data_IF_509625847793
#
_entry.id   IF_509625847793
#
_cell.length_a   1.000
_cell.length_b   1.000
_cell.length_c   1.000
_cell.angle_alpha   90.00
_cell.angle_beta   90.00
_cell.angle_gamma   90.00
#
_symmetry.space_group_name_H-M   'P 1'
#
loop_
_entity.id
_entity.type
_entity.pdbx_description
1 polymer ?
#
# COMPACT_ATOMS: atom_id res chain seq x y z
N UNK A 1 -41.62 -0.15 6.53
CA UNK A 1 -40.61 0.26 5.40
C UNK A 1 -39.23 -0.58 5.36
N UNK A 2 -38.88 -1.41 4.39
CA UNK A 2 -37.66 -2.24 4.49
C UNK A 2 -36.33 -0.94 4.03
N UNK A 3 -35.92 -0.55 5.27
CA UNK A 3 -34.35 0.47 4.70
C UNK A 3 -33.40 -0.55 4.30
N UNK A 4 -33.47 0.11 2.68
CA UNK A 4 -32.59 -0.63 1.67
C UNK A 4 -30.98 -0.30 2.42
N UNK A 5 -30.63 -2.46 3.01
CA UNK A 5 -29.29 -2.49 3.43
C UNK A 5 -28.17 -1.62 2.10
N UNK A 6 -27.50 -0.89 2.88
CA UNK A 6 -26.54 -0.17 2.22
C UNK A 6 -25.75 -1.38 1.59
N UNK A 7 -25.01 -1.01 0.11
CA UNK A 7 -24.41 -2.14 -0.44
C UNK A 7 -22.68 -1.99 -0.05
N UNK A 8 -22.60 -3.23 0.15
CA UNK A 8 -21.03 -3.94 0.14
C UNK A 8 -20.17 -3.64 -0.16
N UNK A 9 -18.79 -3.32 -0.36
CA UNK A 9 -18.24 -2.93 -1.21
C UNK A 9 -17.91 -4.59 -2.84
N UNK A 10 -18.37 -5.66 -1.66
CA UNK A 10 -18.27 -6.75 -3.05
C UNK A 10 -19.20 -6.25 -3.76
N UNK A 11 -20.18 -6.28 -3.37
CA UNK A 11 -22.00 -5.55 -4.58
C UNK A 11 -21.62 -4.63 -5.73
N UNK A 12 -20.58 -3.59 -4.90
CA UNK A 12 -20.59 -2.33 -5.68
C UNK A 12 -19.34 -2.90 -6.66
N UNK A 13 -18.15 -3.67 -6.08
CA UNK A 13 -17.38 -4.27 -7.50
C UNK A 13 -18.23 -5.25 -8.42
N UNK A 14 -19.71 -5.75 -8.27
CA UNK A 14 -20.43 -6.58 -9.33
C UNK A 14 -20.21 -7.93 -8.59
N UNK A 15 -19.88 -8.03 -7.47
CA UNK A 15 -19.80 -9.30 -7.25
C UNK A 15 -20.68 -9.75 -5.77
N UNK A 16 -21.37 -11.21 -5.51
CA UNK A 16 -22.09 -11.36 -4.65
C UNK A 16 -21.78 -11.03 -3.01
N UNK A 17 -23.11 -10.30 -2.22
CA UNK A 17 -22.74 -10.15 -0.72
C UNK A 17 -21.66 -11.30 -0.16
N UNK A 18 -21.86 -11.91 -0.32
CA UNK A 18 -20.99 -13.37 0.54
C UNK A 18 -19.70 -13.97 -0.21
N UNK A 19 -19.46 -12.81 -1.65
CA UNK A 19 -17.88 -13.04 -1.96
C UNK A 19 -16.66 -13.06 -0.87
N UNK A 20 -15.63 -13.62 -1.12
CA UNK A 20 -14.09 -13.32 -0.30
C UNK A 20 -13.37 -13.21 -1.52
N UNK A 21 -12.95 -11.60 -1.25
CA UNK A 21 -12.21 -11.13 -2.75
C UNK A 21 -11.06 -11.00 -1.73
N UNK A 22 -10.23 -10.70 -2.53
CA UNK A 22 -8.53 -10.48 -2.03
C UNK A 22 -7.91 -9.84 -3.00
N UNK A 23 -6.82 -8.63 -2.44
CA UNK A 23 -6.08 -8.44 -3.32
C UNK A 23 -4.32 -8.77 -2.16
N UNK A 24 -3.68 -9.08 -3.01
CA UNK A 24 -2.23 -9.76 -2.73
C UNK A 24 -1.79 -8.13 -3.17
N UNK A 25 -0.44 -7.49 -2.43
CA UNK A 25 -0.30 -6.30 -2.56
C UNK A 25 0.88 -6.25 -2.09
N UNK A 26 2.03 -5.84 -2.91
CA UNK A 26 3.43 -5.98 -2.35
C UNK A 26 3.76 -4.53 -2.33
N UNK A 27 4.54 -4.09 -1.25
CA UNK A 27 4.66 -2.55 -0.40
C UNK A 27 6.29 -2.66 -1.12
N UNK A 28 6.72 -1.73 -1.18
CA UNK A 28 7.79 -0.85 -1.13
C UNK A 28 8.58 -0.97 -2.48
N UNK A 29 8.39 -1.07 -3.38
CA UNK A 29 8.56 -0.99 -4.97
C UNK A 29 9.84 0.03 -5.22
N UNK A 30 10.95 0.40 -5.35
CA UNK A 30 11.49 1.36 -5.56
C UNK A 30 12.51 1.63 -4.66
N UNK A 31 12.80 0.99 -3.23
CA UNK A 31 13.38 0.46 -2.12
C UNK A 31 14.72 0.17 -2.80
N UNK A 32 15.02 -0.72 -3.18
CA UNK A 32 16.24 -1.30 -3.79
C UNK A 32 16.03 -2.27 -4.95
N UNK A 33 16.98 -2.76 -5.67
CA UNK A 33 16.80 -3.26 -7.38
C UNK A 33 16.19 -4.77 -6.39
N UNK A 34 16.42 -5.44 -5.85
CA UNK A 34 16.18 -6.98 -5.50
C UNK A 34 15.08 -6.85 -4.65
N UNK A 35 13.70 -5.95 -4.50
CA UNK A 35 12.70 -5.61 -4.02
C UNK A 35 11.83 -5.51 -5.57
N UNK A 36 11.98 -4.70 -6.38
CA UNK A 36 12.16 -4.24 -7.49
C UNK A 36 11.40 -5.79 -8.42
N UNK A 37 12.87 -6.65 -8.40
CA UNK A 37 12.97 -7.20 -9.19
C UNK A 37 11.88 -8.83 -8.82
N UNK A 38 12.45 -8.72 -7.17
CA UNK A 38 10.97 -9.85 -6.32
C UNK A 38 9.71 -9.55 -7.03
N UNK A 39 9.20 -8.06 -6.65
CA UNK A 39 7.66 -7.90 -6.89
C UNK A 39 7.49 -7.89 -8.36
N UNK A 40 7.99 -7.44 -9.19
CA UNK A 40 7.37 -7.31 -10.66
C UNK A 40 7.55 -8.62 -11.07
N UNK A 41 8.31 -9.69 -10.82
CA UNK A 41 8.51 -11.06 -11.33
C UNK A 41 6.76 -11.98 -10.55
N UNK A 42 6.98 -11.54 -9.08
CA UNK A 42 5.53 -11.67 -8.65
C UNK A 42 4.26 -11.62 -9.03
N UNK A 43 4.30 -10.07 -9.37
CA UNK A 43 3.19 -9.56 -10.16
C UNK A 43 2.67 -10.30 -11.67
N UNK A 44 3.95 -10.06 -12.21
CA UNK A 44 3.67 -11.13 -13.90
C UNK A 44 3.49 -12.67 -13.78
N UNK A 45 3.81 -13.28 -12.00
CA UNK A 45 3.24 -14.07 -12.12
C UNK A 45 1.93 -14.81 -11.70
N UNK A 46 0.75 -13.33 -11.37
CA UNK A 46 -0.46 -13.23 -11.11
C UNK A 46 -1.12 -14.06 -10.14
N UNK A 47 0.03 -14.20 -9.13
CA UNK A 47 -0.80 -14.42 -7.80
C UNK A 47 -0.51 -13.07 -6.93
N UNK A 48 0.25 -12.32 -6.70
CA UNK A 48 0.15 -10.96 -6.49
C UNK A 48 -0.18 -9.64 -7.55
N UNK A 49 -1.33 -9.10 -7.15
CA UNK A 49 -2.48 -8.59 -8.13
C UNK A 49 -2.12 -6.75 -7.85
N UNK A 50 -1.45 -6.69 -6.88
CA UNK A 50 -1.27 -5.04 -6.81
C UNK A 50 -0.15 -5.35 -6.06
N UNK A 51 0.72 -4.12 -6.45
CA UNK A 51 2.22 -3.10 -5.54
C UNK A 51 1.79 -1.47 -5.74
N UNK A 52 2.79 -1.01 -4.45
CA UNK A 52 2.93 0.40 -4.12
C UNK A 52 4.44 0.59 -4.74
N UNK A 53 4.74 1.94 -5.24
CA UNK A 53 6.28 2.98 -5.68
C UNK A 53 6.50 3.47 -4.39
N UNK A 54 7.50 3.78 -3.64
CA UNK A 54 8.00 4.81 -3.06
C UNK A 54 9.07 5.62 -3.84
N UNK A 55 8.18 6.76 -4.51
CA UNK A 55 8.57 7.71 -5.03
C UNK A 55 10.25 8.07 -4.54
N UNK A 56 10.32 8.33 -3.46
CA UNK A 56 11.82 9.30 -2.81
C UNK A 56 12.87 8.14 -2.96
N UNK A 57 12.48 7.15 -3.07
CA UNK A 57 13.83 5.67 -2.97
C UNK A 57 14.28 5.71 -4.63
N UNK A 58 15.88 5.59 -4.06
CA UNK A 58 16.88 5.49 -5.03
C UNK A 58 16.54 4.74 -6.14
N UNK A 59 15.79 3.37 -6.25
CA UNK A 59 15.78 2.59 -7.31
C UNK A 59 14.11 2.95 -8.19
N UNK A 60 13.17 4.24 -7.23
CA UNK A 60 12.58 4.49 -8.14
C UNK A 60 12.47 4.86 -9.70
N UNK A 61 13.34 5.01 -10.81
CA UNK A 61 13.27 5.15 -11.65
C UNK A 61 13.46 3.93 -12.30
N UNK A 62 14.09 2.62 -11.95
CA UNK A 62 13.93 1.23 -12.43
C UNK A 62 12.36 0.95 -12.46
N UNK A 63 11.50 1.34 -11.59
CA UNK A 63 9.76 0.79 -11.46
C UNK A 63 8.98 1.82 -12.05
N UNK A 64 9.56 2.64 -12.09
CA UNK A 64 8.45 3.63 -12.88
C UNK A 64 9.13 3.52 -14.69
N UNK A 65 9.83 2.85 -14.76
CA UNK A 65 10.30 2.46 -16.29
C UNK A 65 9.87 0.64 -16.43
N UNK A 66 9.57 0.10 -15.43
CA UNK A 66 8.52 -0.91 -15.89
C UNK A 66 7.10 -0.39 -15.65
N UNK A 67 6.63 1.09 -14.88
CA UNK A 67 5.66 0.88 -15.04
C UNK A 67 4.87 1.17 -16.45
N UNK A 68 6.30 2.01 -17.19
CA UNK A 68 5.82 2.43 -18.79
C UNK A 68 5.45 1.31 -19.32
N UNK A 69 6.09 0.09 -19.85
CA UNK A 69 6.06 -0.89 -20.67
C UNK A 69 5.22 -1.65 -19.82
N UNK A 70 4.53 -1.83 -18.80
CA UNK A 70 3.22 -2.60 -18.40
C UNK A 70 2.38 -1.37 -17.75
N UNK A 71 1.46 -0.86 -18.77
CA UNK A 71 0.66 0.11 -18.61
C UNK A 71 -0.60 -0.84 -17.65
N UNK A 72 -0.86 -2.25 -17.78
CA UNK A 72 -1.79 -2.92 -17.34
C UNK A 72 -1.47 -3.63 -15.69
N UNK A 73 0.00 -3.08 -15.21
CA UNK A 73 0.15 -3.08 -14.23
C UNK A 73 -0.72 -2.39 -12.78
N UNK A 74 -0.79 -2.78 -12.11
CA UNK A 74 -1.39 -2.43 -10.78
C UNK A 74 -0.90 -1.80 -10.15
N UNK A 75 -0.66 -0.62 -9.83
CA UNK A 75 0.91 -0.08 -9.62
C UNK A 75 0.10 1.69 -8.63
N UNK A 76 0.03 1.36 -7.50
CA UNK A 76 -0.16 2.83 -6.40
C UNK A 76 1.20 3.36 -5.84
N UNK A 77 0.72 4.41 -5.65
CA UNK A 77 2.31 5.01 -4.45
C UNK A 77 1.97 5.09 -3.41
N UNK A 78 2.95 4.13 -2.93
CA UNK A 78 3.64 3.88 -1.89
C UNK A 78 4.03 5.88 -1.00
N UNK A 79 2.94 6.42 -0.29
CA UNK A 79 3.56 7.68 0.13
C UNK A 79 4.49 7.30 1.11
N UNK A 80 5.76 8.34 1.24
CA UNK A 80 6.85 7.92 2.14
C UNK A 80 7.46 9.64 2.60
N UNK A 81 7.42 8.97 4.04
CA UNK A 81 7.82 10.05 5.01
C UNK A 81 8.85 9.71 5.99
N UNK A 82 9.05 8.59 6.07
CA UNK A 82 10.04 8.08 6.68
C UNK A 82 11.36 7.46 5.99
N UNK A 83 12.60 7.42 6.44
CA UNK A 83 13.80 6.56 6.08
C UNK A 83 14.48 6.03 6.93
N UNK A 84 13.92 4.88 7.08
CA UNK A 84 14.09 3.96 8.53
C UNK A 84 15.41 2.82 8.55
N UNK A 85 15.96 3.16 7.13
CA UNK A 85 17.34 2.21 7.28
C UNK A 85 19.00 3.40 7.80
N UNK A 86 19.69 2.51 8.35
CA UNK A 86 21.09 2.99 9.11
C UNK A 86 21.52 3.95 7.96
N UNK A 87 22.16 3.23 6.68
CA UNK A 87 22.30 3.61 5.92
C UNK A 87 22.33 4.06 4.65
N UNK A 88 21.26 3.15 4.32
CA UNK A 88 20.61 3.24 3.62
C UNK A 88 19.40 4.04 2.91
N UNK A 89 19.69 5.34 2.70
CA UNK A 89 18.86 6.65 3.88
C UNK A 89 18.22 7.44 2.06
N UNK A 90 16.85 8.38 2.30
CA UNK A 90 16.10 8.30 1.30
C UNK A 90 15.69 9.87 1.96
N UNK A 91 15.90 11.40 0.81
CA UNK A 91 14.79 12.29 1.51
C UNK A 91 13.70 12.87 0.77
N UNK A 92 13.48 13.83 1.03
CA UNK A 92 12.21 14.65 0.37
C UNK A 92 12.50 14.54 -1.50
N UNK A 93 11.32 14.87 -1.87
CA UNK A 93 11.15 14.85 -3.42
C UNK A 93 11.03 16.05 -3.60
N UNK A 94 10.16 16.97 -2.59
CA UNK A 94 9.84 18.66 -2.53
C UNK A 94 11.47 18.75 -2.11
N UNK A 95 11.63 20.07 -2.76
CA UNK A 95 12.92 21.33 -1.86
C UNK A 95 12.82 21.21 -0.63
N UNK A 96 14.20 20.73 -0.04
CA UNK A 96 14.44 20.75 1.46
C UNK A 96 14.01 21.73 2.07
N UNK A 97 14.14 23.55 1.90
CA UNK A 97 13.87 24.64 2.15
C UNK A 97 12.29 24.61 2.23
N UNK A 98 11.17 23.43 1.41
CA UNK A 98 9.83 23.38 1.36
C UNK A 98 8.83 22.55 2.59
N UNK A 99 10.40 21.82 3.19
CA UNK A 99 9.45 20.67 4.04
C UNK A 99 10.62 20.53 5.48
N UNK A 100 10.91 21.50 5.69
CA UNK A 100 12.24 21.38 6.41
C UNK A 100 11.59 20.45 8.32
N UNK A 101 10.68 20.35 8.43
CA UNK A 101 9.83 19.77 9.14
C UNK A 101 10.19 18.42 9.20
N UNK A 102 10.42 17.75 7.97
CA UNK A 102 10.28 16.19 7.45
C UNK A 102 11.95 15.66 7.50
N UNK A 103 13.04 16.64 7.51
CA UNK A 103 14.10 16.08 7.30
C UNK A 103 15.25 15.95 8.26
N UNK A 104 15.93 15.26 8.74
CA UNK A 104 16.86 15.72 9.98
C UNK A 104 17.91 16.44 9.43
N UNK A 105 18.62 17.08 10.13
CA UNK A 105 20.11 17.66 9.91
C UNK A 105 20.97 16.89 8.84
N UNK A 106 20.87 15.93 7.92
CA UNK A 106 21.77 15.70 6.71
C UNK A 106 20.64 15.89 5.71
N UNK A 107 19.12 15.86 5.50
CA UNK A 107 18.40 16.75 4.54
C UNK A 107 17.53 14.86 4.56
N UNK A 108 17.68 13.93 5.26
CA UNK A 108 17.14 12.62 4.68
C UNK A 108 15.48 12.99 6.01
N UNK A 109 14.50 11.47 5.27
CA UNK A 109 13.50 11.67 6.18
C UNK A 109 13.85 11.14 7.56
N UNK A 110 13.33 11.47 8.82
CA UNK A 110 13.58 11.04 9.92
C UNK A 110 13.50 9.43 9.80
N UNK A 111 13.89 8.80 10.73
CA UNK A 111 13.83 7.48 11.22
C UNK A 111 12.94 7.03 11.62
N UNK A 112 12.53 7.49 12.28
CA UNK A 112 11.14 7.51 13.41
C UNK A 112 10.26 8.70 13.88
N UNK A 113 9.58 8.70 13.23
CA UNK A 113 8.76 10.00 13.74
C UNK A 113 7.89 10.41 15.53
N UNK A 114 8.08 9.36 16.27
CA UNK A 114 8.00 9.11 17.81
C UNK A 114 8.84 9.95 18.32
N UNK A 115 9.96 10.78 17.68
CA UNK A 115 11.30 11.78 18.20
C UNK A 115 10.80 12.75 17.68
N UNK A 116 9.89 12.93 16.84
CA UNK A 116 9.35 14.60 16.11
C UNK A 116 8.00 15.04 16.40
N UNK A 117 7.99 15.83 17.34
CA UNK A 117 6.83 16.28 17.75
C UNK A 117 6.71 17.76 17.11
N UNK A 118 7.02 18.13 15.82
CA UNK A 118 6.80 19.04 15.17
C UNK A 118 6.33 18.48 13.28
N UNK A 119 6.44 17.62 13.07
CA UNK A 119 5.91 17.49 11.83
C UNK A 119 4.86 18.65 11.23
N UNK A 120 5.20 19.21 10.30
CA UNK A 120 4.05 20.21 10.09
C UNK A 120 2.98 19.43 8.89
N UNK A 121 1.91 19.66 8.57
CA UNK A 121 0.87 19.12 7.90
C UNK A 121 0.82 19.49 6.53
N UNK A 122 1.12 21.34 6.91
CA UNK A 122 1.36 22.10 5.12
C UNK A 122 2.54 20.93 4.55
N UNK A 123 3.54 21.17 5.05
CA UNK A 123 4.79 20.28 4.37
C UNK A 123 4.72 18.99 4.16
N UNK A 124 3.86 18.39 4.76
CA UNK A 124 3.41 16.92 4.37
C UNK A 124 2.54 17.28 3.15
N UNK A 125 1.35 17.50 2.83
CA UNK A 125 0.94 17.85 1.98
C UNK A 125 2.01 18.14 0.62
N UNK A 126 2.58 19.52 1.03
CA UNK A 126 3.85 19.64 -0.29
C UNK A 126 4.47 18.61 -0.84
N UNK A 127 4.83 17.88 0.05
CA UNK A 127 5.83 16.58 -0.33
C UNK A 127 5.11 15.47 -0.79
N UNK A 128 3.55 15.41 -0.15
CA UNK A 128 3.22 14.39 -0.67
C UNK A 128 2.60 14.84 -2.45
N UNK A 129 2.17 15.40 -2.81
CA UNK A 129 1.86 16.03 -3.86
C UNK A 129 3.30 16.36 -4.81
N UNK A 130 4.52 16.46 -4.43
CA UNK A 130 5.98 16.38 -5.09
C UNK A 130 6.32 14.54 -5.47
N UNK A 131 5.85 14.17 -4.58
CA UNK A 131 5.47 12.42 -5.09
C UNK A 131 4.79 12.12 -5.97
N UNK A 132 3.18 12.61 -5.83
CA UNK A 132 2.45 12.46 -6.88
C UNK A 132 2.77 12.83 -8.48
N UNK A 133 3.25 14.08 -8.40
CA UNK A 133 4.11 14.97 -9.71
C UNK A 133 5.09 14.19 -10.31
N UNK A 134 5.85 14.14 -9.56
CA UNK A 134 7.20 13.29 -9.62
C UNK A 134 7.08 12.00 -10.77
N UNK A 135 5.78 11.24 -9.82
CA UNK A 135 5.88 9.86 -10.81
C UNK A 135 4.85 10.11 -11.54
N UNK A 136 4.02 10.96 -12.18
CA UNK A 136 2.92 11.47 -13.23
C UNK A 136 4.23 11.56 -14.24
N UNK A 137 5.36 12.51 -13.80
CA UNK A 137 6.02 13.12 -14.77
C UNK A 137 7.01 12.09 -15.29
N UNK A 138 7.51 10.73 -13.91
CA UNK A 138 8.18 9.23 -15.24
C UNK A 138 7.36 8.71 -15.43
N UNK A 139 5.86 8.77 -15.95
CA UNK A 139 5.18 8.10 -17.04
C UNK A 139 4.09 6.98 -15.86
N UNK A 140 4.57 7.02 -14.50
CA UNK A 140 3.94 6.47 -14.29
C UNK A 140 2.18 6.99 -13.48
N UNK A 141 1.25 5.67 -13.69
CA UNK A 141 -0.36 6.11 -13.63
C UNK A 141 -0.87 5.01 -12.28
N UNK A 142 -0.66 6.05 -11.36
CA UNK A 142 -0.95 4.97 -10.28
C UNK A 142 -2.75 4.89 -10.04
N UNK A 143 -2.72 3.64 -9.21
CA UNK A 143 -4.64 3.07 -9.32
C UNK A 143 -5.07 3.62 -7.92
N UNK A 144 -4.40 3.83 -6.98
CA UNK A 144 -4.35 3.92 -5.67
C UNK A 144 -3.14 4.50 -4.83
N UNK A 145 -3.36 5.06 -3.76
CA UNK A 145 -1.92 5.54 -2.73
C UNK A 145 -2.67 5.05 -1.33
N UNK A 146 -1.15 4.32 -0.90
CA UNK A 146 -1.16 3.78 0.69
C UNK A 146 0.10 4.71 1.96
N UNK A 147 0.40 4.10 2.48
CA UNK A 147 1.26 4.91 3.62
C UNK A 147 2.29 4.24 3.97
N UNK A 148 4.16 4.14 3.32
CA UNK A 148 4.43 3.48 4.00
C UNK A 148 4.71 3.44 5.66
N UNK A 149 4.66 2.71 5.79
CA UNK A 149 4.78 2.20 7.49
C UNK A 149 3.21 2.80 8.36
N UNK A 150 2.28 2.77 7.68
CA UNK A 150 0.79 3.28 8.07
C UNK A 150 1.27 5.01 8.27
N UNK A 151 1.96 5.77 8.20
CA UNK A 151 2.17 6.94 9.01
C UNK A 151 1.45 8.10 8.85
N UNK A 152 0.92 8.00 7.23
CA UNK A 152 -0.44 9.11 7.35
C UNK A 152 -1.54 8.84 7.75
N UNK A 153 -1.89 7.35 8.01
CA UNK A 153 -3.28 6.70 8.90
C UNK A 153 -3.02 6.99 10.25
N UNK A 154 -1.91 6.14 10.77
CA UNK A 154 -1.70 6.08 12.11
C UNK A 154 -1.24 7.25 12.98
N UNK A 155 -0.96 8.48 12.58
CA UNK A 155 0.09 9.46 13.47
C UNK A 155 -1.00 10.79 13.31
N UNK A 156 -2.57 10.72 13.07
CA UNK A 156 -3.62 11.43 13.63
C UNK A 156 -4.21 11.98 12.44
N UNK A 157 -5.71 12.82 13.11
CA UNK A 157 -6.44 13.17 12.19
C UNK A 157 -6.34 13.86 11.04
N UNK A 158 -5.55 14.81 11.30
CA UNK A 158 -4.55 15.89 11.06
C UNK A 158 -4.21 15.71 9.46
N UNK A 159 -2.74 14.22 9.43
CA UNK A 159 -1.82 13.81 8.60
C UNK A 159 -2.71 13.09 7.65
N UNK A 160 -3.98 11.85 8.42
CA UNK A 160 -5.08 11.40 7.47
C UNK A 160 -5.45 12.29 6.36
N UNK A 161 -6.25 13.39 7.13
CA UNK A 161 -7.14 14.29 5.47
C UNK A 161 -5.99 15.08 4.99
N UNK A 162 -5.02 15.27 5.64
CA UNK A 162 -3.64 15.70 3.97
C UNK A 162 -3.79 14.40 2.79
N UNK A 163 -3.77 13.02 3.44
CA UNK A 163 -3.65 11.69 2.50
C UNK A 163 -4.77 12.17 1.57
N UNK A 164 -6.19 12.05 2.58
CA UNK A 164 -7.53 12.38 1.79
C UNK A 164 -7.46 13.43 0.86
N UNK A 165 -7.02 14.80 0.95
CA UNK A 165 -7.16 15.92 0.17
C UNK A 165 -6.49 15.51 -1.32
N UNK A 166 -5.13 15.30 -0.71
CA UNK A 166 -4.30 14.76 -2.06
C UNK A 166 -4.75 13.70 -2.86
N UNK A 167 -5.12 12.38 -2.70
CA UNK A 167 -6.15 11.49 -2.88
C UNK A 167 -7.62 12.21 -4.02
N UNK A 168 -7.97 12.75 -3.59
CA UNK A 168 -9.60 13.51 -3.71
C UNK A 168 -8.87 14.35 -5.13
N UNK A 169 -7.95 15.40 -4.55
CA UNK A 169 -7.15 15.74 -5.93
C UNK A 169 -6.72 15.06 -7.10
N UNK A 170 -6.09 14.05 -7.11
CA UNK A 170 -6.01 13.31 -7.85
C UNK A 170 -7.20 11.89 -8.21
N UNK A 171 -8.06 12.06 -7.75
CA UNK A 171 -8.81 10.82 -8.13
C UNK A 171 -8.93 9.52 -7.52
N UNK A 172 -7.83 9.51 -6.92
CA UNK A 172 -7.32 8.24 -6.56
C UNK A 172 -8.47 7.93 -5.54
N UNK A 173 -8.52 6.35 -4.93
CA UNK A 173 -8.96 5.79 -3.95
C UNK A 173 -7.57 5.55 -2.52
N UNK A 174 -8.11 5.95 -1.41
CA UNK A 174 -6.71 5.40 -0.45
C UNK A 174 -6.87 3.85 -0.06
N UNK A 175 -5.81 2.92 0.42
CA UNK A 175 -5.69 2.02 1.47
C UNK A 175 -6.00 2.58 2.84
N UNK A 176 -7.44 2.27 3.26
CA UNK A 176 -8.41 2.09 4.44
C UNK A 176 -8.79 0.69 4.85
N UNK A 177 -9.07 -0.01 5.52
CA UNK A 177 -9.79 -0.83 6.47
C UNK A 177 -10.43 -0.70 7.43
N UNK A 178 -11.68 -1.49 7.58
CA UNK A 178 -12.15 -1.04 8.84
C UNK A 178 -12.20 -1.93 9.98
N UNK A 179 -10.88 -2.51 9.70
CA UNK A 179 -10.50 -2.88 10.73
C UNK A 179 -9.44 -2.54 11.70
N UNK A 180 -9.10 -0.87 11.57
CA UNK A 180 -8.30 0.07 11.76
C UNK A 180 -9.60 1.44 12.70
N UNK A 181 -10.85 1.03 12.66
CA UNK A 181 -11.86 2.05 13.02
C UNK A 181 -12.01 2.13 14.42
N UNK A 182 -11.67 1.17 14.73
CA UNK A 182 -11.57 0.75 16.62
C UNK A 182 -11.04 1.68 17.24
N UNK A 183 -9.30 1.31 16.85
CA UNK A 183 -8.57 2.38 17.47
C UNK A 183 -8.08 3.03 16.66
N UNK A 184 -8.30 3.59 15.68
CA UNK A 184 -8.44 4.99 15.51
C UNK A 184 -10.04 5.64 14.24
N UNK A 185 -10.99 5.70 15.34
CA UNK A 185 -12.22 6.74 15.11
C UNK A 185 -12.26 7.83 14.22
N UNK A 186 -10.86 8.27 14.14
CA UNK A 186 -11.01 9.64 13.06
C UNK A 186 -11.34 9.23 11.76
N UNK A 187 -10.35 7.99 11.65
CA UNK A 187 -10.54 7.48 10.01
C UNK A 187 -12.37 7.43 9.23
N UNK A 188 -12.93 6.88 10.57
CA UNK A 188 -14.11 6.64 9.92
C UNK A 188 -15.04 8.30 9.86
N UNK A 189 -14.59 9.05 10.62
CA UNK A 189 -15.17 10.66 10.92
C UNK A 189 -15.08 11.33 9.41
N UNK A 190 -14.03 10.98 9.18
CA UNK A 190 -13.01 11.91 8.03
C UNK A 190 -13.43 11.03 6.37
N UNK A 191 -13.74 10.12 6.18
CA UNK A 191 -13.98 9.23 5.27
C UNK A 191 -15.45 10.11 4.51
N UNK A 192 -15.42 10.08 3.32
CA UNK A 192 -16.71 11.02 2.50
C UNK A 192 -17.37 9.37 2.07
N UNK A 193 -18.55 9.64 1.30
CA UNK A 193 -19.52 8.68 1.10
C UNK A 193 -18.85 8.05 0.16
N UNK A 194 -18.54 7.93 -0.90
CA UNK A 194 -17.50 7.93 -2.24
C UNK A 194 -16.35 7.18 -1.82
N UNK A 195 -15.64 6.91 -0.72
CA UNK A 195 -14.49 6.48 -0.49
C UNK A 195 -14.14 5.35 -0.05
N UNK A 196 -13.35 4.44 -0.78
CA UNK A 196 -13.24 3.23 -1.21
C UNK A 196 -12.41 3.08 0.40
N UNK A 197 -13.27 1.65 0.91
CA UNK A 197 -13.17 1.59 2.40
C UNK A 197 -12.70 0.15 2.31
N UNK A 198 -11.88 -0.52 2.84
CA UNK A 198 -11.45 -2.65 2.60
C UNK A 198 -12.30 -3.06 3.87
N UNK A 199 -13.09 -4.16 3.98
CA UNK A 199 -13.62 -4.60 4.91
C UNK A 199 -12.36 -5.57 6.00
N UNK A 200 -11.41 -5.72 5.18
CA UNK A 200 -10.07 -6.19 6.07
C UNK A 200 -8.47 -6.17 5.39
N UNK A 201 -7.74 -6.54 6.70
CA UNK A 201 -6.22 -6.67 6.36
C UNK A 201 -5.69 -7.35 6.83
N UNK A 202 -4.38 -8.41 6.68
CA UNK A 202 -3.81 -9.09 6.62
C UNK A 202 -2.53 -8.69 6.65
N UNK A 203 -1.38 -9.03 7.54
CA UNK A 203 -0.48 -8.82 7.48
C UNK A 203 0.80 -9.66 8.10
N UNK A 204 2.00 -9.98 7.99
CA UNK A 204 2.44 -10.52 8.69
C UNK A 204 3.55 -9.88 10.04
N UNK A 205 2.71 -10.97 11.30
CA UNK A 205 3.06 -10.09 12.34
C UNK A 205 5.12 -10.45 12.62
N UNK A 206 5.26 -9.56 13.29
CA UNK A 206 6.85 -8.99 13.91
C UNK A 206 7.11 -10.66 14.75
N UNK A 207 7.75 -11.38 15.01
CA UNK A 207 7.84 -12.45 15.94
C UNK A 207 7.16 -13.77 15.38
N UNK A 208 6.58 -14.31 14.34
CA UNK A 208 6.15 -15.61 13.56
C UNK A 208 7.54 -15.77 13.16
N UNK A 209 7.70 -17.28 13.88
CA UNK A 209 9.34 -17.89 13.54
C UNK A 209 9.14 -17.95 11.72
N UNK A 210 10.10 -18.44 11.10
CA UNK A 210 10.24 -18.94 9.24
C UNK A 210 9.58 -19.85 9.05
N UNK A 211 9.19 -21.19 9.61
CA UNK A 211 8.90 -22.38 9.95
C UNK A 211 7.57 -22.36 9.28
N UNK A 212 7.07 -21.13 10.54
CA UNK A 212 5.31 -20.87 10.12
C UNK A 212 4.49 -19.89 9.09
N UNK A 213 6.04 -19.43 8.78
CA UNK A 213 5.17 -18.12 7.46
C UNK A 213 4.28 -18.86 6.75
N UNK A 214 4.14 -19.84 5.86
CA UNK A 214 3.22 -20.36 5.31
C UNK A 214 1.55 -20.50 5.99
N UNK A 215 1.67 -21.62 7.45
CA UNK A 215 0.95 -21.77 8.29
C UNK A 215 0.06 -19.98 8.85
N UNK A 216 0.81 -19.38 8.70
CA UNK A 216 -0.14 -18.32 9.15
C UNK A 216 -1.03 -17.80 8.22
N UNK A 217 -0.27 -17.80 7.00
CA UNK A 217 -0.97 -16.97 5.37
C UNK A 217 -2.31 -17.88 5.33
N UNK A 218 -1.85 -19.01 5.04
CA UNK A 218 -2.73 -20.22 5.14
C UNK A 218 -3.97 -20.55 6.10
N UNK A 219 -3.82 -20.06 7.00
CA UNK A 219 -4.76 -19.76 8.44
C UNK A 219 -5.33 -18.80 7.95
N UNK A 220 -4.72 -17.43 7.48
CA UNK A 220 -5.84 -16.07 7.02
C UNK A 220 -6.98 -16.69 6.13
N UNK A 221 -6.29 -17.37 5.04
CA UNK A 221 -6.75 -18.01 4.04
C UNK A 221 -7.88 -18.85 4.56
N UNK A 222 -8.07 -19.35 5.01
CA UNK A 222 -9.15 -20.30 5.62
C UNK A 222 -10.32 -19.77 6.46
N UNK A 223 -9.63 -19.06 7.24
CA UNK A 223 -10.44 -17.49 7.90
C UNK A 223 -11.10 -16.57 7.69
N UNK A 224 -10.74 -16.25 6.00
CA UNK A 224 -11.35 -15.13 5.48
C UNK A 224 -12.65 -14.64 5.67
N UNK A 225 -13.22 -13.84 6.12
CA UNK A 225 -14.60 -13.23 6.00
C UNK A 225 -15.05 -12.88 4.08
N UNK A 226 -16.69 -12.60 4.39
CA UNK A 226 -16.97 -12.14 3.08
C UNK A 226 -16.51 -10.81 3.58
N UNK A 227 -16.89 -10.18 2.28
CA UNK A 227 -15.76 -8.36 2.00
C UNK A 227 -14.43 -8.65 1.14
N UNK A 228 -13.76 -7.63 0.99
CA UNK A 228 -12.50 -7.39 0.49
C UNK A 228 -11.81 -7.13 1.37
N UNK A 229 -10.28 -8.21 1.35
CA UNK A 229 -9.40 -8.13 2.05
C UNK A 229 -8.29 -7.96 1.23
N UNK A 230 -7.24 -7.07 1.70
CA UNK A 230 -5.64 -6.99 1.34
C UNK A 230 -4.74 -7.63 2.27
N UNK A 231 -4.00 -8.58 1.81
CA UNK A 231 -2.96 -9.08 2.27
C UNK A 231 -1.66 -8.15 1.72
N UNK A 232 -0.63 -7.23 2.51
CA UNK A 232 0.31 -7.03 2.43
C UNK A 232 1.07 -7.71 2.63
N UNK A 233 2.04 -7.79 1.56
CA UNK A 233 3.49 -8.19 1.44
C UNK A 233 4.33 -7.77 1.34
N UNK A 234 5.78 -7.91 1.80
CA UNK A 234 7.02 -7.21 1.18
C UNK A 234 7.75 -8.16 0.54
N UNK A 235 7.85 -8.48 -0.67
CA UNK A 235 8.75 -9.40 -1.09
C UNK A 235 10.17 -8.70 -2.12
N UNK A 236 11.22 -9.89 -1.62
CA UNK A 236 11.88 -9.27 -1.98
C UNK A 236 13.04 -10.10 -1.95
N UNK A 237 13.75 -10.06 -2.90
CA UNK A 237 15.43 -11.65 -3.00
C UNK A 237 16.12 -11.13 -2.09
N UNK A 238 16.67 -12.37 -1.37
CA UNK A 238 17.77 -11.95 -0.41
C UNK A 238 19.32 -12.27 -0.66
N UNK A 239 19.53 -11.27 -1.52
CA UNK A 239 20.73 -10.79 -1.96
C UNK A 239 21.76 -10.15 -0.88
N UNK A 240 23.12 -9.88 -1.85
CA UNK A 240 23.28 -8.57 -1.10
C UNK A 240 23.21 -7.49 -0.65
N UNK A 241 22.46 -6.69 -1.84
CA UNK A 241 22.33 -5.32 -2.19
C UNK A 241 21.18 -5.64 -0.62
N UNK A 242 20.12 -6.43 -0.78
CA UNK A 242 19.08 -6.40 0.29
C UNK A 242 19.85 -6.47 1.68
N UNK A 243 20.38 -7.30 2.02
CA UNK A 243 21.01 -8.00 3.14
C UNK A 243 21.74 -6.55 3.50
N UNK A 244 22.36 -5.77 2.97
CA UNK A 244 23.11 -4.73 3.37
C UNK A 244 22.16 -3.27 3.40
N UNK A 245 21.25 -3.14 2.55
CA UNK A 245 20.34 -1.93 2.57
C UNK A 245 19.51 -2.52 4.31
N UNK A 246 19.30 -4.05 4.86
CA UNK A 246 18.49 -4.35 6.00
C UNK A 246 19.14 -4.73 6.61
N UNK A 247 20.55 -4.58 7.09
CA UNK A 247 21.73 -5.46 7.56
C UNK A 247 21.17 -5.21 9.19
N UNK A 248 20.69 -4.00 9.61
CA UNK A 248 20.26 -3.95 11.03
C UNK A 248 18.74 -4.46 11.57
N UNK A 249 17.85 -5.10 10.25
CA UNK A 249 16.44 -5.62 10.90
C UNK A 249 16.53 -6.91 10.32
N UNK A 250 15.85 -7.88 11.83
CA UNK A 250 15.47 -8.80 11.47
C UNK A 250 14.09 -9.08 10.78
N UNK A 251 13.44 -8.36 11.19
CA UNK A 251 11.89 -7.72 10.59
C UNK A 251 11.23 -6.85 9.74
N UNK A 252 11.19 -7.48 8.53
CA UNK A 252 10.95 -6.73 7.03
C UNK A 252 12.54 -6.83 6.04
N UNK A 253 13.75 -7.45 6.89
CA UNK A 253 14.63 -7.12 6.41
C UNK A 253 14.94 -8.40 5.49
N UNK A 254 15.85 -9.05 4.47
CA UNK A 254 16.31 -9.59 3.03
C UNK A 254 15.55 -11.12 3.37
N UNK A 255 15.75 -11.84 4.30
CA UNK A 255 15.91 -13.23 5.05
C UNK A 255 13.54 -12.96 4.62
N UNK A 256 13.02 -11.97 5.79
CA UNK A 256 11.63 -11.66 5.64
C UNK A 256 11.01 -11.73 4.13
N UNK A 257 11.06 -10.66 3.34
CA UNK A 257 10.89 -10.30 2.03
C UNK A 257 11.25 -11.51 1.03
N UNK A 258 12.73 -12.27 0.97
CA UNK A 258 12.25 -13.53 0.33
C UNK A 258 11.34 -14.73 0.63
N UNK A 259 10.88 -14.49 2.33
CA UNK A 259 10.10 -15.47 2.59
C UNK A 259 8.27 -15.34 1.54
N UNK A 260 8.21 -13.95 1.99
CA UNK A 260 7.04 -13.29 1.46
C UNK A 260 7.37 -13.68 -0.35
N UNK A 261 8.02 -13.61 -0.59
CA UNK A 261 8.25 -14.02 -2.09
C UNK A 261 7.83 -15.56 -3.07
N UNK A 262 8.88 -16.52 -1.88
CA UNK A 262 8.92 -17.71 -2.43
C UNK A 262 7.53 -18.02 -2.12
N UNK A 263 6.82 -18.22 -0.85
CA UNK A 263 5.29 -18.15 -0.48
C UNK A 263 4.56 -17.82 -2.17
N UNK A 264 4.19 -16.61 -2.07
CA UNK A 264 2.97 -16.02 -2.75
C UNK A 264 2.91 -15.90 -4.28
N UNK A 265 4.62 -16.62 -4.34
CA UNK A 265 4.83 -17.05 -5.68
C UNK A 265 4.99 -18.64 -6.48
N UNK A 266 4.86 -19.63 -5.15
CA UNK A 266 4.71 -20.84 -4.56
C UNK A 266 3.75 -21.85 -5.30
N UNK A 267 3.48 -23.08 -4.84
CA UNK A 267 2.64 -23.42 -5.41
C UNK A 267 1.49 -23.83 -4.34
N UNK A 268 1.84 -23.60 -3.19
CA UNK A 268 1.40 -23.86 -2.26
C UNK A 268 -0.03 -23.34 -1.98
N UNK A 269 0.02 -21.50 -2.10
CA UNK A 269 -0.80 -20.31 -2.25
C UNK A 269 -1.61 -20.83 -3.47
N UNK A 270 -1.22 -20.79 -4.05
CA UNK A 270 -2.30 -21.27 -5.60
C UNK A 270 -3.15 -22.07 -5.40
N UNK A 271 -2.42 -23.65 -4.96
CA UNK A 271 -3.35 -24.06 -4.52
C UNK A 271 -4.92 -24.00 -3.44
N UNK A 272 -4.26 -23.40 -1.91
CA UNK A 272 -4.98 -22.95 -1.52
C UNK A 272 -5.94 -21.98 -1.57
N UNK A 273 -5.89 -20.92 -3.22
CA UNK A 273 -7.12 -20.17 -3.63
C UNK A 273 -8.07 -20.85 -4.32
N UNK A 274 -7.31 -22.22 -4.87
CA UNK A 274 -8.33 -22.82 -5.75
C UNK A 274 -9.26 -23.57 -4.80
N UNK A 275 -8.81 -24.08 -3.97
CA UNK A 275 -9.62 -24.76 -3.26
C UNK A 275 -10.90 -24.03 -2.36
N UNK A 276 -10.68 -22.73 -1.86
CA UNK A 276 -11.49 -21.88 -1.24
C UNK A 276 -12.60 -21.28 -1.77
N UNK A 277 -12.66 -21.18 -2.89
CA UNK A 277 -13.69 -19.84 -3.36
C UNK A 277 -13.34 -18.29 -3.10
N UNK A 278 -12.09 -18.26 -3.13
CA UNK A 278 -11.76 -16.68 -2.83
C UNK A 278 -11.17 -16.24 -4.55
N UNK A 279 -11.33 -15.18 -4.89
CA UNK A 279 -11.01 -14.48 -5.70
C UNK A 279 -9.96 -13.44 -6.10
N UNK A 280 -8.89 -13.49 -6.73
CA UNK A 280 -7.85 -12.39 -7.12
C UNK A 280 -8.58 -10.86 -7.53
N UNK A 281 -8.47 -10.24 -6.90
CA UNK A 281 -9.00 -8.90 -7.64
C UNK A 281 -7.37 -7.70 -7.49
N UNK A 282 -8.18 -6.48 -8.32
CA UNK A 282 -7.01 -5.43 -8.31
C UNK A 282 -7.36 -3.87 -7.43
N UNK A 283 -6.19 -3.47 -7.17
CA UNK A 283 -7.10 -1.79 -7.03
C UNK A 283 -7.63 -1.00 -8.15
N UNK A 284 -7.01 -1.44 -9.32
CA UNK A 284 -7.62 -0.93 -10.26
C UNK A 284 -9.03 -1.20 -10.69
N UNK A 285 -9.52 -2.28 -9.81
CA UNK A 285 -11.17 -2.67 -10.11
C UNK A 285 -12.11 -1.51 -9.11
N UNK A 286 -11.33 -1.42 -7.68
CA UNK A 286 -11.76 -0.65 -7.04
C UNK A 286 -11.51 0.93 -7.76
N UNK A 287 -10.13 1.29 -8.32
CA UNK A 287 -10.53 2.57 -8.60
C UNK A 287 -11.39 2.88 -9.64
N UNK A 288 -11.57 1.95 -10.51
CA UNK A 288 -13.21 2.20 -11.64
C UNK A 288 -14.28 2.22 -10.92
N UNK A 289 -14.52 1.26 -9.59
CA UNK A 289 -15.60 1.78 -9.17
C UNK A 289 -16.10 2.79 -8.24
N UNK A 290 -14.63 3.50 -7.75
CA UNK A 290 -14.14 5.03 -7.04
C UNK A 290 -14.45 6.14 -8.13
N UNK A 291 -13.98 5.93 -9.14
CA UNK A 291 -14.72 6.71 -10.44
C UNK A 291 -15.98 6.84 -10.81
N UNK A 292 -16.56 6.27 -10.87
CA UNK A 292 -18.15 5.40 -10.88
C UNK A 292 -19.00 6.30 -10.33
N UNK A 293 -18.66 6.47 -8.88
CA UNK A 293 -19.38 7.02 -7.91
C UNK A 293 -18.90 8.10 -8.23
N UNK A 294 -17.56 8.55 -8.13
CA UNK A 294 -17.91 10.53 -8.31
C UNK A 294 -18.64 11.10 -9.62
N UNK A 295 -18.87 10.21 -10.50
CA UNK A 295 -19.65 10.55 -11.51
C UNK A 295 -20.92 10.41 -11.20
N UNK A 296 -21.66 9.73 -10.21
CA UNK A 296 -23.37 9.46 -10.34
C UNK A 296 -23.65 10.17 -9.15
N UNK A 297 -22.74 10.78 -8.38
CA UNK A 297 -22.96 12.07 -7.13
C UNK A 297 -23.24 13.52 -7.39
N UNK A 298 -22.59 13.60 -8.95
CA UNK A 298 -23.00 14.69 -9.82
C UNK A 298 -24.07 14.91 -10.62
N UNK A 299 -25.18 14.02 -10.63
CA UNK A 299 -26.32 13.97 -11.11
C UNK A 299 -27.34 14.40 -10.56
N UNK A 300 -27.46 14.24 -9.10
CA UNK A 300 -28.66 14.97 -8.02
C UNK A 300 -28.12 16.23 -7.68
N UNK A 301 -27.48 17.16 -8.17
CA UNK A 301 -27.78 18.69 -7.89
C UNK A 301 -28.08 19.59 -8.94
#
# INVERSE_FOLDING_TARGET
MVVASAQTLAERLGYPPGAKLIIVHADDLGETHAVDAAATKALEGGMVTSASLMVPCPWFPEIADYAKSHPDADLGLHLTLTSERVYYRWGSVAPADKVPSLLDDNGYFYHDWAKNEAINAKEVEIELRAQMERALSMGVRPTHLDSHQYRLIMSGKELFEVMLRVAHAYKLPIFVTRDWFAEYPYLQTSLGPNDIVLDHTVTMEPGIPAEKWPEFYLTALRNLKPGVTEIVIHPGYDDEELRAATRERSTWGAAWRQRDYDFFTGDEFRQALAGQNIKLITWRELSRAYASLAKSGKKTE
#
